data_IF_359258218899
#
_entry.id   IF_359258218899
#
_cell.length_a   1.000
_cell.length_b   1.000
_cell.length_c   1.000
_cell.angle_alpha   90.00
_cell.angle_beta   90.00
_cell.angle_gamma   90.00
#
_symmetry.space_group_name_H-M   'P 1'
#
loop_
_entity.id
_entity.type
_entity.pdbx_description
1 polymer ?
#
# COMPACT_ATOMS: atom_id res chain seq x y z
N UNK A 1 -10.90 -20.58 -16.31
CA UNK A 1 -10.33 -19.27 -16.02
C UNK A 1 -11.34 -18.23 -15.69
N UNK A 2 -10.49 -16.77 -15.19
CA UNK A 2 -11.43 -15.83 -14.56
C UNK A 2 -11.53 -14.96 -15.77
N UNK A 3 -12.57 -14.51 -15.83
CA UNK A 3 -13.12 -13.40 -17.38
C UNK A 3 -12.37 -12.22 -17.24
N UNK A 4 -12.49 -11.77 -15.49
CA UNK A 4 -11.99 -10.37 -15.26
C UNK A 4 -10.99 -10.39 -15.26
N UNK A 5 -9.65 -11.04 -15.68
CA UNK A 5 -8.19 -10.92 -15.05
C UNK A 5 -7.31 -9.90 -15.71
N UNK A 6 -7.49 -9.80 -17.26
CA UNK A 6 -7.01 -8.89 -17.96
C UNK A 6 -7.60 -7.40 -17.83
N UNK A 7 -8.80 -7.20 -17.14
CA UNK A 7 -9.14 -6.42 -16.65
C UNK A 7 -8.52 -5.84 -14.88
N UNK A 8 -8.92 -6.96 -14.63
CA UNK A 8 -8.04 -6.63 -12.91
C UNK A 8 -6.63 -6.00 -12.88
N UNK A 9 -6.07 -6.68 -14.03
CA UNK A 9 -4.49 -6.41 -13.98
C UNK A 9 -4.55 -5.22 -14.24
N UNK A 10 -5.09 -4.46 -15.62
CA UNK A 10 -5.40 -3.29 -16.27
C UNK A 10 -5.62 -2.10 -15.28
N UNK A 11 -6.51 -2.44 -14.44
CA UNK A 11 -6.54 -1.27 -13.11
C UNK A 11 -5.92 -1.24 -11.96
N UNK A 12 -5.19 -2.73 -11.36
CA UNK A 12 -4.28 -2.59 -10.14
C UNK A 12 -2.61 -1.96 -10.42
N UNK A 13 -2.48 -1.95 -11.96
CA UNK A 13 -0.82 -2.21 -12.13
C UNK A 13 -0.35 -0.39 -12.15
N UNK A 14 -1.08 0.52 -12.60
CA UNK A 14 -1.01 1.41 -12.82
C UNK A 14 -1.33 2.41 -11.42
N UNK A 15 -2.08 2.43 -10.84
CA UNK A 15 -2.66 3.01 -9.60
C UNK A 15 -1.16 2.72 -8.77
N UNK A 16 -0.90 1.18 -8.31
CA UNK A 16 -0.63 0.75 -7.51
C UNK A 16 0.81 0.94 -8.08
N UNK A 17 1.61 1.09 -8.97
CA UNK A 17 2.98 1.78 -9.27
C UNK A 17 3.15 3.03 -8.97
N UNK A 18 2.21 3.87 -9.11
CA UNK A 18 2.17 5.64 -8.45
C UNK A 18 2.14 5.81 -7.22
N UNK A 19 1.40 4.85 -6.26
CA UNK A 19 1.50 4.96 -4.87
C UNK A 19 3.00 4.51 -4.77
N UNK A 20 3.54 3.28 -5.05
CA UNK A 20 4.65 3.19 -4.64
C UNK A 20 6.02 4.09 -5.22
N UNK A 21 5.42 4.73 -6.37
CA UNK A 21 6.60 5.67 -6.78
C UNK A 21 6.27 6.69 -5.94
N UNK A 22 5.70 7.23 -5.66
CA UNK A 22 5.78 8.87 -5.18
C UNK A 22 5.70 9.04 -3.84
N UNK A 23 5.27 7.69 -2.83
CA UNK A 23 5.04 7.89 -1.26
C UNK A 23 6.47 6.39 -1.03
N UNK A 24 7.12 7.19 -0.05
CA UNK A 24 7.39 6.40 1.15
C UNK A 24 6.71 6.14 2.07
N UNK A 25 6.23 4.44 2.13
CA UNK A 25 5.46 4.12 3.30
C UNK A 25 5.95 3.85 4.50
N UNK A 26 5.41 4.50 5.45
CA UNK A 26 5.65 3.97 6.97
C UNK A 26 4.91 3.76 7.67
N UNK A 27 5.12 2.69 8.75
CA UNK A 27 4.33 2.33 9.49
C UNK A 27 3.97 3.34 10.71
N UNK A 28 3.07 3.70 11.27
CA UNK A 28 2.72 4.30 12.82
C UNK A 28 3.47 3.68 13.74
N UNK A 29 3.89 5.11 14.92
CA UNK A 29 4.48 4.34 16.27
C UNK A 29 5.74 3.64 15.68
N UNK A 30 6.72 3.92 14.64
CA UNK A 30 7.94 2.80 14.40
C UNK A 30 7.79 1.40 14.41
N UNK A 31 6.66 1.05 14.46
CA UNK A 31 5.94 -0.71 13.98
C UNK A 31 7.44 -1.10 13.04
N UNK A 32 7.44 -2.52 13.09
CA UNK A 32 8.59 -3.21 11.93
C UNK A 32 7.44 -4.28 11.18
N UNK A 33 7.61 -4.03 9.82
CA UNK A 33 7.20 -4.93 8.80
C UNK A 33 6.45 -6.33 9.35
N UNK A 34 7.56 -6.91 10.78
CA UNK A 34 7.33 -8.39 11.24
C UNK A 34 6.29 -8.04 11.95
N UNK A 35 5.76 -6.62 12.69
CA UNK A 35 4.89 -6.75 13.47
C UNK A 35 3.46 -7.18 13.28
N UNK A 36 3.67 -6.66 11.65
CA UNK A 36 2.27 -6.73 11.01
C UNK A 36 1.49 -8.14 11.15
N UNK A 37 -0.07 -7.85 11.96
CA UNK A 37 -0.58 -8.82 11.34
C UNK A 37 -1.12 -9.23 10.09
N UNK A 38 -1.01 -10.66 9.41
CA UNK A 38 -1.58 -11.20 8.40
C UNK A 38 -2.39 -12.04 8.49
N UNK A 39 -2.59 -12.41 9.47
CA UNK A 39 -3.98 -12.94 9.71
C UNK A 39 -5.18 -12.62 8.93
N UNK A 40 -6.35 -13.38 7.77
CA UNK A 40 -6.92 -13.39 7.08
C UNK A 40 -8.26 -13.53 7.90
N UNK A 41 -9.24 -12.42 7.34
CA UNK A 41 -10.78 -13.44 7.90
C UNK A 41 -11.25 -14.17 6.93
N UNK A 42 -12.24 -15.15 7.28
CA UNK A 42 -12.87 -16.21 6.17
C UNK A 42 -13.75 -14.94 5.28
N UNK A 43 -13.96 -15.15 4.34
CA UNK A 43 -14.58 -14.52 3.30
C UNK A 43 -14.36 -14.92 1.48
N UNK A 44 -15.31 -14.38 1.00
CA UNK A 44 -15.29 -14.27 -0.51
C UNK A 44 -13.88 -14.26 -1.08
N UNK A 45 -13.37 -13.36 -0.53
CA UNK A 45 -11.87 -12.73 -0.83
C UNK A 45 -11.05 -12.82 0.24
N UNK A 46 -9.73 -12.98 -0.08
CA UNK A 46 -8.82 -12.52 0.75
C UNK A 46 -8.75 -11.17 1.34
N UNK A 47 -9.05 -10.88 2.65
CA UNK A 47 -8.75 -9.64 3.46
C UNK A 47 -8.22 -9.82 4.74
N UNK A 48 -7.52 -8.94 5.39
CA UNK A 48 -6.77 -9.24 6.36
C UNK A 48 -7.83 -8.55 7.60
N UNK A 49 -7.35 -9.62 8.95
CA UNK A 49 -8.26 -8.93 10.46
C UNK A 49 -8.26 -7.68 10.69
N UNK A 50 -6.85 -7.53 10.45
CA UNK A 50 -6.98 -6.05 10.82
C UNK A 50 -6.49 -4.86 10.10
N UNK A 51 -6.76 -3.62 10.00
CA UNK A 51 -6.32 -2.57 8.82
C UNK A 51 -5.14 -2.53 8.54
N UNK A 52 -4.83 -2.29 7.37
CA UNK A 52 -3.37 -1.72 7.04
C UNK A 52 -3.41 -0.23 7.16
N UNK A 53 -2.83 0.18 8.05
CA UNK A 53 -2.79 1.82 8.64
C UNK A 53 -0.78 1.73 8.27
N UNK A 54 -1.01 3.10 7.11
CA UNK A 54 0.25 3.47 6.81
C UNK A 54 0.09 5.11 6.71
N UNK A 55 1.27 5.91 6.84
CA UNK A 55 1.85 7.10 7.06
C UNK A 55 2.27 7.12 5.36
N UNK A 56 1.80 7.75 4.79
CA UNK A 56 2.04 8.35 2.71
C UNK A 56 3.52 9.26 2.80
N UNK A 57 4.40 9.43 3.15
CA UNK A 57 5.70 10.44 3.29
C UNK A 57 6.20 10.88 1.53
N UNK A 58 5.33 11.46 1.10
CA UNK A 58 5.78 11.80 -0.39
C UNK A 58 7.19 12.28 -0.25
N UNK A 59 7.80 11.72 -1.46
CA UNK A 59 9.30 12.27 -1.87
C UNK A 59 9.55 14.21 -2.13
N UNK A 60 9.21 14.64 -1.34
CA UNK A 60 9.24 16.39 -1.38
C UNK A 60 10.46 16.43 -2.00
N UNK A 61 11.29 16.73 -2.93
CA UNK A 61 12.26 16.96 -3.02
C UNK A 61 12.99 18.29 -1.87
N UNK A 62 13.96 17.96 -1.68
CA UNK A 62 14.58 18.59 -0.46
C UNK A 62 15.05 20.22 -1.01
N UNK A 63 14.23 20.42 -1.43
CA UNK A 63 14.57 21.75 -2.29
C UNK A 63 14.06 23.63 -1.88
N UNK A 64 12.92 23.23 -0.87
CA UNK A 64 11.65 23.87 -0.13
C UNK A 64 12.23 24.20 1.33
N UNK A 65 13.28 23.44 1.72
CA UNK A 65 13.55 23.79 3.25
C UNK A 65 14.70 24.73 3.22
N UNK A 66 15.19 25.64 1.93
CA UNK A 66 15.72 27.21 2.52
C UNK A 66 14.78 28.18 2.13
N UNK A 67 14.14 28.88 3.06
CA UNK A 67 13.58 29.64 3.38
C UNK A 67 13.37 30.16 4.70
#
# INVERSE_FOLDING_TARGET
ICPGISYAIANVQLPLAQLLYHFEWKLPAGMKPEELDMTEILGTAAQRKENLLLIPNSHSCSSLKQV
#
